data_IF_494977845549
#
_entry.id   IF_494977845549
#
_cell.length_a   1.000
_cell.length_b   1.000
_cell.length_c   1.000
_cell.angle_alpha   90.00
_cell.angle_beta   90.00
_cell.angle_gamma   90.00
#
_symmetry.space_group_name_H-M   'P 1'
#
loop_
_entity.id
_entity.type
_entity.pdbx_description
1 polymer ?
2 branched ?
3 branched ?
4 branched ?
5 non-polymer ?
6 non-polymer ?
7 non-polymer ?
8 water ?
#
# COMPACT_ATOMS: atom_id res chain seq x y z
N UNK A 3 5.67 4.34 -9.39
CA UNK A 3 6.46 3.80 -8.27
C UNK A 3 5.92 2.55 -7.52
N UNK A 4 6.75 1.50 -7.57
CA UNK A 4 6.58 0.13 -7.12
C UNK A 4 7.13 -0.13 -5.72
N UNK A 5 6.26 -0.73 -4.86
CA UNK A 5 6.64 -1.15 -3.50
C UNK A 5 7.53 -2.42 -3.64
N UNK A 6 8.70 -2.44 -3.02
CA UNK A 6 9.58 -3.60 -3.10
C UNK A 6 9.67 -4.17 -1.67
N UNK A 7 8.97 -5.28 -1.40
CA UNK A 7 8.93 -5.85 -0.06
C UNK A 7 9.61 -7.21 -0.02
N UNK A 8 10.25 -7.52 1.10
CA UNK A 8 10.94 -8.78 1.35
C UNK A 8 10.83 -9.21 2.81
N UNK A 9 11.05 -10.50 3.04
CA UNK A 9 11.05 -11.15 4.33
C UNK A 9 12.48 -11.11 4.85
N UNK A 10 12.61 -11.10 6.19
CA UNK A 10 13.88 -11.14 6.92
C UNK A 10 13.83 -12.31 7.88
N UNK A 11 14.98 -12.96 8.09
CA UNK A 11 15.08 -14.11 8.97
C UNK A 11 14.80 -13.80 10.46
N UNK A 12 14.13 -14.75 11.14
CA UNK A 12 13.78 -14.67 12.56
C UNK A 12 13.36 -16.06 13.06
N UNK A 13 14.18 -16.68 13.96
CA UNK A 13 13.85 -18.00 14.55
C UNK A 13 12.57 -17.93 15.38
N UNK A 14 12.18 -16.73 15.79
CA UNK A 14 11.00 -16.51 16.60
C UNK A 14 9.71 -16.43 15.83
N UNK A 15 9.77 -16.33 14.50
CA UNK A 15 8.55 -16.27 13.66
C UNK A 15 8.43 -17.59 12.91
N UNK A 16 7.26 -18.22 13.03
CA UNK A 16 7.00 -19.49 12.36
C UNK A 16 6.83 -19.27 10.84
N UNK A 17 7.23 -20.27 10.06
CA UNK A 17 7.10 -20.19 8.62
C UNK A 17 8.42 -19.86 7.95
N UNK A 18 8.36 -18.93 6.95
CA UNK A 18 9.52 -18.54 6.15
C UNK A 18 10.63 -17.93 6.99
N UNK A 19 10.28 -17.04 7.95
CA UNK A 19 11.24 -16.36 8.82
C UNK A 19 12.13 -17.35 9.55
N UNK A 20 11.53 -18.46 10.07
CA UNK A 20 12.27 -19.53 10.75
C UNK A 20 13.10 -20.35 9.75
N UNK A 21 12.52 -20.68 8.57
CA UNK A 21 13.22 -21.46 7.53
C UNK A 21 14.47 -20.72 7.13
N UNK A 22 14.32 -19.40 6.84
CA UNK A 22 15.41 -18.49 6.43
C UNK A 22 16.57 -18.53 7.44
N UNK A 23 16.20 -18.53 8.77
CA UNK A 23 17.15 -18.58 9.89
C UNK A 23 18.02 -19.85 9.75
N UNK A 24 17.36 -21.01 9.80
CA UNK A 24 17.96 -22.34 9.63
C UNK A 24 18.86 -22.46 8.40
N UNK A 25 18.52 -21.77 7.31
CA UNK A 25 19.32 -21.90 6.08
C UNK A 25 20.34 -20.80 5.86
N UNK A 26 20.47 -19.90 6.83
CA UNK A 26 21.42 -18.82 6.77
C UNK A 26 21.10 -17.74 5.75
N UNK A 27 19.81 -17.61 5.41
CA UNK A 27 19.33 -16.59 4.48
C UNK A 27 18.91 -15.41 5.35
N UNK A 28 19.21 -14.19 4.93
CA UNK A 28 18.85 -12.99 5.69
C UNK A 28 17.66 -12.27 5.10
N UNK A 29 17.65 -12.10 3.76
CA UNK A 29 16.58 -11.42 3.06
C UNK A 29 16.09 -12.28 1.90
N UNK A 30 14.76 -12.47 1.79
CA UNK A 30 14.14 -13.23 0.71
C UNK A 30 13.01 -12.40 0.16
N UNK A 31 13.12 -12.00 -1.13
CA UNK A 31 12.14 -11.18 -1.86
C UNK A 31 10.73 -11.73 -1.74
N UNK A 32 9.78 -10.86 -1.43
CA UNK A 32 8.35 -11.15 -1.35
C UNK A 32 7.72 -10.66 -2.64
N UNK A 33 7.93 -9.41 -3.04
CA UNK A 33 7.36 -8.91 -4.28
C UNK A 33 7.76 -7.50 -4.67
N UNK A 34 7.39 -7.11 -5.90
CA UNK A 34 7.60 -5.78 -6.47
C UNK A 34 6.19 -5.35 -6.83
N UNK A 35 5.64 -4.43 -6.08
CA UNK A 35 4.25 -4.07 -6.27
C UNK A 35 3.93 -2.73 -6.85
N UNK A 36 3.58 -2.71 -8.15
CA UNK A 36 3.05 -1.49 -8.76
C UNK A 36 1.65 -1.25 -8.16
N UNK A 37 0.98 -0.10 -8.44
CA UNK A 37 -0.35 0.19 -7.85
C UNK A 37 -1.41 -0.76 -8.30
N UNK A 38 -1.38 -1.12 -9.60
CA UNK A 38 -2.35 -2.01 -10.22
C UNK A 38 -2.13 -3.44 -9.78
N UNK A 39 -3.21 -4.06 -9.30
CA UNK A 39 -3.23 -5.46 -8.90
C UNK A 39 -3.89 -6.19 -10.03
N UNK A 40 -3.25 -7.20 -10.58
CA UNK A 40 -3.83 -7.93 -11.69
C UNK A 40 -5.10 -8.66 -11.27
N UNK A 41 -6.12 -8.53 -12.09
CA UNK A 41 -7.40 -9.21 -11.91
C UNK A 41 -7.69 -9.87 -13.25
N UNK A 42 -8.28 -11.04 -13.20
CA UNK A 42 -8.56 -11.74 -14.43
C UNK A 42 -7.52 -12.77 -14.81
N UNK A 43 -7.62 -13.23 -16.06
CA UNK A 43 -6.76 -14.28 -16.59
C UNK A 43 -5.38 -13.80 -17.04
N UNK A 44 -4.27 -14.38 -16.48
CA UNK A 44 -2.93 -13.97 -16.92
C UNK A 44 -2.69 -14.16 -18.41
N UNK A 45 -1.88 -13.27 -18.99
CA UNK A 45 -1.51 -13.30 -20.40
C UNK A 45 -0.64 -14.54 -20.70
N UNK A 46 0.10 -15.05 -19.70
CA UNK A 46 0.98 -16.21 -19.78
C UNK A 46 0.98 -16.91 -18.42
N UNK A 47 0.94 -18.24 -18.41
CA UNK A 47 1.02 -19.04 -17.19
C UNK A 47 2.49 -19.35 -16.92
N UNK A 48 2.98 -18.94 -15.74
CA UNK A 48 4.37 -19.09 -15.33
C UNK A 48 4.66 -20.55 -15.01
N UNK A 49 5.80 -21.04 -15.51
CA UNK A 49 6.23 -22.41 -15.28
C UNK A 49 7.27 -22.41 -14.17
N UNK A 50 7.46 -23.58 -13.52
CA UNK A 50 8.46 -23.72 -12.48
C UNK A 50 9.87 -23.37 -12.96
N UNK A 51 10.17 -23.70 -14.24
CA UNK A 51 11.47 -23.44 -14.85
C UNK A 51 11.73 -21.95 -14.91
N UNK A 52 10.69 -21.15 -15.24
CA UNK A 52 10.81 -19.67 -15.30
C UNK A 52 10.97 -19.11 -13.89
N UNK A 53 10.06 -19.52 -12.97
CA UNK A 53 10.06 -19.05 -11.60
C UNK A 53 11.34 -19.36 -10.82
N UNK A 54 11.99 -20.52 -11.11
CA UNK A 54 13.25 -20.87 -10.45
C UNK A 54 14.43 -19.97 -10.89
N UNK A 55 14.25 -19.19 -11.97
CA UNK A 55 15.30 -18.29 -12.42
C UNK A 55 15.48 -17.11 -11.47
N UNK A 56 14.55 -16.92 -10.51
CA UNK A 56 14.62 -15.86 -9.50
C UNK A 56 15.44 -16.54 -8.41
N UNK A 57 16.78 -16.51 -8.52
CA UNK A 57 17.66 -17.19 -7.57
C UNK A 57 17.69 -16.52 -6.24
N UNK A 58 17.37 -17.30 -5.22
CA UNK A 58 17.45 -16.82 -3.85
C UNK A 58 16.13 -16.49 -3.22
N UNK A 59 15.09 -16.31 -4.04
CA UNK A 59 13.76 -16.01 -3.53
C UNK A 59 13.20 -17.33 -3.00
N UNK A 60 12.95 -17.40 -1.69
CA UNK A 60 12.34 -18.57 -1.05
C UNK A 60 10.84 -18.37 -0.99
N UNK A 61 10.11 -19.46 -1.24
CA UNK A 61 8.65 -19.51 -1.22
C UNK A 61 8.24 -19.44 0.25
N UNK A 62 7.10 -18.81 0.51
CA UNK A 62 6.57 -18.62 1.86
C UNK A 62 5.81 -19.86 2.38
N UNK A 63 5.55 -20.87 1.49
CA UNK A 63 4.79 -22.10 1.77
C UNK A 63 5.61 -23.33 2.22
N UNK A 64 5.14 -24.01 3.31
CA UNK A 64 5.84 -25.24 3.79
C UNK A 64 5.63 -26.43 2.86
N UNK A 65 4.56 -26.34 2.02
CA UNK A 65 4.14 -27.32 1.04
C UNK A 65 5.22 -27.58 -0.02
N UNK A 66 6.28 -26.74 -0.10
CA UNK A 66 7.45 -26.87 -0.99
C UNK A 66 8.75 -26.77 -0.14
N UNK A 67 8.61 -26.85 1.20
CA UNK A 67 9.69 -26.70 2.18
C UNK A 67 10.46 -25.38 1.89
N UNK A 68 9.69 -24.28 1.76
CA UNK A 68 10.20 -22.93 1.53
C UNK A 68 11.19 -22.81 0.35
N UNK A 69 10.86 -23.40 -0.80
CA UNK A 69 11.71 -23.34 -2.00
C UNK A 69 11.03 -22.55 -3.16
N UNK A 70 10.28 -23.26 -4.04
CA UNK A 70 9.59 -22.72 -5.20
C UNK A 70 8.37 -23.62 -5.42
N UNK A 71 7.27 -23.15 -6.07
CA UNK A 71 7.12 -21.86 -6.74
C UNK A 71 5.77 -21.19 -6.37
N UNK A 72 5.13 -21.59 -5.27
CA UNK A 72 3.83 -21.05 -4.88
C UNK A 72 3.79 -19.52 -4.78
N UNK A 73 4.72 -18.93 -3.96
CA UNK A 73 4.81 -17.49 -3.78
C UNK A 73 5.19 -16.78 -5.07
N UNK A 74 6.21 -17.29 -5.76
CA UNK A 74 6.66 -16.78 -7.07
C UNK A 74 5.51 -16.72 -8.05
N UNK A 75 4.76 -17.85 -8.23
CA UNK A 75 3.59 -17.91 -9.13
C UNK A 75 2.53 -16.92 -8.73
N UNK A 76 2.28 -16.84 -7.41
CA UNK A 76 1.31 -15.91 -6.89
C UNK A 76 1.70 -14.48 -7.25
N UNK A 77 2.98 -14.13 -7.15
CA UNK A 77 3.47 -12.79 -7.47
C UNK A 77 3.32 -12.46 -8.93
N UNK A 78 3.57 -13.44 -9.80
CA UNK A 78 3.39 -13.22 -11.23
C UNK A 78 1.89 -12.99 -11.53
N UNK A 79 1.03 -13.81 -10.95
CA UNK A 79 -0.41 -13.78 -11.20
C UNK A 79 -1.10 -12.55 -10.70
N UNK A 80 -0.79 -12.13 -9.47
CA UNK A 80 -1.43 -10.99 -8.78
C UNK A 80 -0.79 -9.63 -9.14
N UNK A 81 0.54 -9.56 -9.29
CA UNK A 81 1.28 -8.32 -9.55
C UNK A 81 2.13 -8.28 -10.83
N UNK A 82 2.31 -9.42 -11.49
CA UNK A 82 3.21 -9.52 -12.61
C UNK A 82 2.71 -9.19 -13.99
N UNK A 83 1.96 -10.13 -14.56
CA UNK A 83 1.49 -10.09 -15.93
C UNK A 83 0.87 -8.83 -16.49
N UNK A 84 -0.01 -8.16 -15.75
CA UNK A 84 -0.74 -7.00 -16.25
C UNK A 84 0.11 -5.73 -16.23
N UNK A 85 1.25 -5.80 -15.56
CA UNK A 85 2.14 -4.65 -15.40
C UNK A 85 3.39 -4.72 -16.25
N UNK A 86 4.01 -5.91 -16.36
CA UNK A 86 5.22 -6.20 -17.14
C UNK A 86 4.96 -6.79 -18.52
N UNK A 87 3.76 -7.36 -18.77
CA UNK A 87 3.29 -7.92 -20.05
C UNK A 87 4.00 -9.15 -20.53
N UNK A 88 5.24 -9.31 -20.14
CA UNK A 88 6.02 -10.47 -20.54
C UNK A 88 6.76 -10.95 -19.34
N UNK A 89 6.86 -12.26 -19.18
CA UNK A 89 7.56 -12.86 -18.06
C UNK A 89 9.07 -12.57 -18.04
N UNK A 90 9.70 -12.42 -19.23
CA UNK A 90 11.12 -12.15 -19.27
C UNK A 90 11.55 -10.89 -18.51
N UNK A 91 11.10 -9.65 -18.83
CA UNK A 91 11.57 -8.49 -18.02
C UNK A 91 11.34 -8.65 -16.53
N UNK A 92 10.18 -9.23 -16.13
CA UNK A 92 9.76 -9.46 -14.76
C UNK A 92 10.74 -10.39 -14.03
N UNK A 93 11.12 -11.52 -14.65
CA UNK A 93 12.10 -12.40 -14.02
C UNK A 93 13.44 -11.65 -13.87
N UNK A 94 13.82 -10.79 -14.84
CA UNK A 94 15.10 -10.10 -14.78
C UNK A 94 15.15 -9.13 -13.69
N UNK A 95 14.06 -8.37 -13.46
CA UNK A 95 13.95 -7.41 -12.34
C UNK A 95 13.84 -8.15 -10.99
N UNK A 96 12.97 -9.18 -10.91
CA UNK A 96 12.83 -9.94 -9.70
C UNK A 96 14.14 -10.58 -9.25
N UNK A 97 14.91 -11.16 -10.18
CA UNK A 97 16.19 -11.86 -9.94
C UNK A 97 17.28 -10.91 -9.50
N UNK A 98 17.35 -9.73 -10.15
CA UNK A 98 18.35 -8.72 -9.86
C UNK A 98 18.04 -8.07 -8.48
N UNK A 99 16.73 -7.87 -8.15
CA UNK A 99 16.28 -7.32 -6.86
C UNK A 99 16.69 -8.31 -5.77
N UNK A 100 16.42 -9.60 -5.96
CA UNK A 100 16.81 -10.61 -4.98
C UNK A 100 18.36 -10.70 -4.82
N UNK A 101 19.13 -10.48 -5.92
CA UNK A 101 20.58 -10.50 -5.90
C UNK A 101 20.99 -9.38 -4.98
N UNK A 102 20.61 -8.12 -5.26
CA UNK A 102 20.90 -7.00 -4.35
C UNK A 102 20.54 -7.30 -2.89
N UNK A 103 19.41 -8.00 -2.62
CA UNK A 103 19.04 -8.36 -1.24
C UNK A 103 20.02 -9.38 -0.64
N UNK A 104 20.45 -10.37 -1.41
CA UNK A 104 21.44 -11.34 -0.94
C UNK A 104 22.79 -10.65 -0.63
N UNK A 105 23.15 -9.58 -1.38
CA UNK A 105 24.38 -8.80 -1.20
C UNK A 105 24.17 -7.68 -0.18
N UNK A 106 23.71 -8.09 0.99
CA UNK A 106 23.43 -7.22 2.14
C UNK A 106 22.24 -6.27 2.05
N UNK A 107 22.14 -5.39 3.06
CA UNK A 107 21.10 -4.37 3.22
C UNK A 107 21.09 -3.36 2.04
N UNK A 108 19.87 -3.11 1.47
CA UNK A 108 19.76 -2.15 0.35
C UNK A 108 19.76 -0.66 0.77
N UNK A 109 19.68 0.21 -0.25
CA UNK A 109 19.56 1.66 -0.18
C UNK A 109 18.58 2.12 0.92
N UNK A 110 17.35 1.63 0.85
CA UNK A 110 16.32 1.93 1.81
C UNK A 110 15.69 0.63 2.19
N UNK A 111 15.75 0.33 3.48
CA UNK A 111 15.16 -0.82 4.13
C UNK A 111 14.36 -0.25 5.28
N UNK A 112 13.03 -0.29 5.17
CA UNK A 112 12.12 0.22 6.19
C UNK A 112 11.24 -0.91 6.72
N UNK A 113 11.22 -1.09 8.04
CA UNK A 113 10.41 -2.14 8.69
C UNK A 113 8.93 -1.99 8.32
N UNK A 114 8.24 -3.12 8.13
CA UNK A 114 6.81 -3.20 7.77
C UNK A 114 6.14 -3.88 8.97
N UNK A 115 6.72 -5.03 9.37
CA UNK A 115 6.22 -5.81 10.47
C UNK A 115 7.36 -6.24 11.34
N UNK A 116 7.05 -6.29 12.66
CA UNK A 116 7.97 -6.66 13.74
C UNK A 116 7.36 -7.75 14.60
N UNK A 117 8.22 -8.41 15.36
CA UNK A 117 7.96 -9.34 16.42
C UNK A 117 8.84 -8.76 17.53
N UNK A 118 8.22 -8.11 18.53
CA UNK A 118 8.98 -7.58 19.66
C UNK A 118 9.47 -8.76 20.53
N UNK A 119 10.78 -8.87 20.72
CA UNK A 119 11.41 -9.91 21.53
C UNK A 119 11.81 -9.29 22.89
N UNK A 120 11.19 -9.79 23.98
CA UNK A 120 11.45 -9.30 25.35
C UNK A 120 12.90 -9.59 25.81
N UNK A 121 13.41 -10.81 25.55
CA UNK A 121 14.77 -11.22 25.94
C UNK A 121 15.87 -10.24 25.53
N UNK A 122 15.77 -9.63 24.34
CA UNK A 122 16.79 -8.70 23.84
C UNK A 122 16.30 -7.25 23.79
N UNK A 123 15.02 -7.02 24.18
CA UNK A 123 14.34 -5.71 24.18
C UNK A 123 14.43 -5.05 22.78
N UNK A 124 14.19 -5.89 21.75
CA UNK A 124 14.30 -5.54 20.33
C UNK A 124 13.07 -5.81 19.49
N UNK A 125 12.83 -4.91 18.54
CA UNK A 125 11.80 -5.07 17.52
C UNK A 125 12.50 -5.83 16.38
N UNK A 126 12.29 -7.18 16.29
CA UNK A 126 12.85 -8.02 15.24
C UNK A 126 12.00 -7.82 13.99
N UNK A 127 12.65 -7.37 12.90
CA UNK A 127 11.95 -7.09 11.64
C UNK A 127 11.74 -8.38 10.86
N UNK A 128 10.47 -8.70 10.57
CA UNK A 128 10.10 -9.91 9.85
C UNK A 128 9.83 -9.60 8.36
N UNK A 129 9.48 -8.34 8.04
CA UNK A 129 9.23 -7.87 6.70
C UNK A 129 9.62 -6.41 6.57
N UNK A 130 10.37 -6.06 5.50
CA UNK A 130 10.78 -4.70 5.22
C UNK A 130 10.46 -4.29 3.80
N UNK A 131 10.52 -2.98 3.51
CA UNK A 131 10.30 -2.39 2.17
C UNK A 131 11.26 -1.24 1.86
N UNK A 132 11.25 -0.71 0.64
CA UNK A 132 12.13 0.40 0.25
C UNK A 132 11.46 1.80 0.50
N UNK A 133 10.36 1.83 1.21
CA UNK A 133 9.68 3.07 1.51
C UNK A 133 9.12 2.99 2.93
N UNK A 134 9.07 4.12 3.68
CA UNK A 134 8.50 4.06 5.02
C UNK A 134 7.01 3.73 4.96
N UNK A 135 6.51 3.07 6.02
CA UNK A 135 5.12 2.67 6.11
C UNK A 135 4.69 2.54 7.58
N UNK A 136 3.40 2.81 7.95
CA UNK A 136 2.94 2.50 9.32
C UNK A 136 3.34 1.09 9.71
N UNK A 137 3.89 0.96 10.92
CA UNK A 137 4.36 -0.34 11.40
C UNK A 137 3.27 -1.20 12.00
N UNK A 138 3.59 -2.47 12.30
CA UNK A 138 2.72 -3.50 12.86
C UNK A 138 3.58 -4.45 13.68
N UNK A 139 3.22 -4.60 14.95
CA UNK A 139 3.92 -5.46 15.91
C UNK A 139 5.22 -4.89 16.45
N UNK A 140 5.48 -3.58 16.16
CA UNK A 140 6.69 -2.88 16.60
C UNK A 140 6.37 -2.05 17.85
N UNK A 141 7.02 -2.38 18.99
CA UNK A 141 6.86 -1.69 20.27
C UNK A 141 7.49 -0.27 20.16
N UNK A 142 6.79 0.81 20.64
CA UNK A 142 7.30 2.18 20.59
C UNK A 142 8.56 2.35 21.41
N UNK A 143 9.47 3.20 20.93
CA UNK A 143 10.72 3.53 21.61
C UNK A 143 11.80 2.47 21.62
N UNK A 144 11.51 1.25 21.15
CA UNK A 144 12.50 0.17 21.11
C UNK A 144 13.26 0.17 19.78
N UNK A 145 14.53 -0.28 19.80
CA UNK A 145 15.39 -0.38 18.62
C UNK A 145 14.96 -1.57 17.72
N UNK A 146 15.41 -1.56 16.42
CA UNK A 146 15.07 -2.56 15.41
C UNK A 146 16.20 -3.48 15.00
N UNK A 147 15.91 -4.77 14.78
CA UNK A 147 16.89 -5.74 14.32
C UNK A 147 16.53 -6.27 12.89
N UNK A 148 17.24 -5.76 11.86
CA UNK A 148 17.03 -6.17 10.48
C UNK A 148 18.03 -7.27 10.20
N UNK A 149 17.64 -8.55 10.42
CA UNK A 149 18.50 -9.74 10.26
C UNK A 149 19.86 -9.58 10.98
N UNK A 150 19.79 -9.11 12.23
CA UNK A 150 20.96 -8.90 13.08
C UNK A 150 21.51 -7.48 13.12
N UNK A 151 21.36 -6.72 12.03
CA UNK A 151 21.83 -5.34 12.00
C UNK A 151 20.89 -4.51 12.87
N UNK A 152 21.48 -3.84 13.92
CA UNK A 152 20.75 -3.01 14.91
C UNK A 152 20.63 -1.59 14.45
N UNK A 153 19.41 -1.05 14.41
CA UNK A 153 19.12 0.28 13.90
C UNK A 153 18.24 1.06 14.91
N UNK A 154 18.51 2.37 15.06
CA UNK A 154 17.82 3.31 15.96
C UNK A 154 16.34 3.40 15.64
N UNK A 155 16.03 3.69 14.37
CA UNK A 155 14.66 3.90 13.91
C UNK A 155 14.13 2.79 13.05
N UNK A 156 12.90 2.98 12.52
CA UNK A 156 12.32 1.95 11.63
C UNK A 156 12.93 1.83 10.22
N UNK A 157 13.73 2.80 9.78
CA UNK A 157 14.36 2.80 8.46
C UNK A 157 15.88 2.75 8.55
N UNK A 158 16.47 1.67 8.01
CA UNK A 158 17.89 1.25 7.97
C UNK A 158 18.58 1.64 6.67
N UNK A 159 19.64 2.45 6.81
CA UNK A 159 20.47 2.87 5.67
C UNK A 159 21.89 2.23 5.63
N UNK A 160 22.10 1.15 6.48
CA UNK A 160 23.25 0.25 6.69
C UNK A 160 23.99 0.50 8.00
N UNK B 3 -9.24 3.06 -15.84
CA UNK B 3 -8.03 3.59 -16.49
C UNK B 3 -7.21 4.53 -15.54
N UNK B 4 -7.95 5.48 -14.90
CA UNK B 4 -7.50 6.49 -13.96
C UNK B 4 -7.82 5.93 -12.60
N UNK B 5 -7.16 6.44 -11.55
CA UNK B 5 -7.47 5.99 -10.19
C UNK B 5 -8.39 6.98 -9.46
N UNK B 6 -9.49 6.49 -8.86
CA UNK B 6 -10.36 7.34 -8.03
C UNK B 6 -10.16 6.95 -6.54
N UNK B 7 -9.53 7.84 -5.75
CA UNK B 7 -9.25 7.58 -4.34
C UNK B 7 -9.95 8.62 -3.46
N UNK B 8 -10.39 8.18 -2.29
CA UNK B 8 -11.07 9.01 -1.33
C UNK B 8 -10.71 8.64 0.12
N UNK B 9 -10.95 9.58 1.04
CA UNK B 9 -10.75 9.46 2.46
C UNK B 9 -12.03 8.93 3.05
N UNK B 10 -11.89 8.19 4.17
CA UNK B 10 -12.98 7.64 4.97
C UNK B 10 -12.81 8.17 6.40
N UNK B 11 -13.93 8.41 7.08
CA UNK B 11 -13.92 8.90 8.45
C UNK B 11 -13.30 7.90 9.49
N UNK B 12 -12.57 8.44 10.47
CA UNK B 12 -11.91 7.70 11.54
C UNK B 12 -11.49 8.66 12.64
N UNK B 13 -12.15 8.57 13.84
CA UNK B 13 -11.81 9.41 14.98
C UNK B 13 -10.37 9.12 15.47
N UNK B 14 -9.82 7.98 15.10
CA UNK B 14 -8.48 7.59 15.48
C UNK B 14 -7.36 8.17 14.64
N UNK B 15 -7.69 8.76 13.48
CA UNK B 15 -6.67 9.36 12.63
C UNK B 15 -6.81 10.88 12.70
N UNK B 16 -5.69 11.57 13.01
CA UNK B 16 -5.70 13.03 13.10
C UNK B 16 -5.83 13.65 11.68
N UNK B 17 -6.47 14.80 11.63
CA UNK B 17 -6.65 15.50 10.37
C UNK B 17 -8.03 15.35 9.83
N UNK B 18 -8.12 15.09 8.50
CA UNK B 18 -9.38 14.98 7.78
C UNK B 18 -10.25 13.85 8.28
N UNK B 19 -9.64 12.66 8.54
CA UNK B 19 -10.35 11.49 9.01
C UNK B 19 -11.14 11.79 10.28
N UNK B 20 -10.53 12.53 11.23
CA UNK B 20 -11.18 12.95 12.48
C UNK B 20 -12.25 14.04 12.21
N UNK B 21 -11.95 15.03 11.34
CA UNK B 21 -12.90 16.10 11.00
C UNK B 21 -14.15 15.49 10.42
N UNK B 22 -13.98 14.56 9.44
CA UNK B 22 -15.07 13.84 8.75
C UNK B 22 -15.99 13.14 9.78
N UNK B 23 -15.35 12.51 10.82
CA UNK B 23 -16.04 11.81 11.91
C UNK B 23 -17.01 12.80 12.61
N UNK B 24 -16.42 13.86 13.20
CA UNK B 24 -17.13 14.95 13.87
C UNK B 24 -18.27 15.56 13.02
N UNK B 25 -18.14 15.59 11.69
CA UNK B 25 -19.17 16.22 10.86
C UNK B 25 -20.14 15.23 10.23
N UNK B 26 -19.99 13.95 10.57
CA UNK B 26 -20.85 12.91 10.05
C UNK B 26 -20.68 12.62 8.58
N UNK B 27 -19.49 12.89 8.04
CA UNK B 27 -19.15 12.61 6.65
C UNK B 27 -18.48 11.23 6.65
N UNK B 28 -18.79 10.39 5.67
CA UNK B 28 -18.21 9.05 5.62
C UNK B 28 -17.11 8.95 4.58
N UNK B 29 -17.36 9.49 3.38
CA UNK B 29 -16.42 9.47 2.28
C UNK B 29 -16.21 10.86 1.70
N UNK B 30 -14.96 11.28 1.55
CA UNK B 30 -14.58 12.59 0.97
C UNK B 30 -13.53 12.37 -0.09
N UNK B 31 -13.83 12.69 -1.34
CA UNK B 31 -12.95 12.53 -2.50
C UNK B 31 -11.57 13.14 -2.28
N UNK B 32 -10.53 12.38 -2.62
CA UNK B 32 -9.14 12.80 -2.58
C UNK B 32 -8.69 13.16 -4.00
N UNK B 33 -8.89 12.27 -4.97
CA UNK B 33 -8.50 12.60 -6.34
C UNK B 33 -8.88 11.60 -7.40
N UNK B 34 -8.69 12.01 -8.66
CA UNK B 34 -8.87 11.15 -9.85
C UNK B 34 -7.56 11.21 -10.58
N UNK B 35 -6.83 10.10 -10.53
CA UNK B 35 -5.47 10.06 -11.03
C UNK B 35 -5.14 9.30 -12.31
N UNK B 36 -4.97 10.05 -13.41
CA UNK B 36 -4.43 9.46 -14.62
C UNK B 36 -2.93 9.20 -14.41
N UNK B 37 -2.24 8.53 -15.36
CA UNK B 37 -0.81 8.17 -15.21
C UNK B 37 0.09 9.36 -15.18
N UNK B 38 -0.20 10.33 -16.05
CA UNK B 38 0.58 11.56 -16.20
C UNK B 38 0.37 12.49 -15.00
N UNK B 39 1.48 12.94 -14.42
CA UNK B 39 1.48 13.90 -13.32
C UNK B 39 1.88 15.24 -13.91
N UNK B 40 1.13 16.30 -13.67
CA UNK B 40 1.37 17.65 -14.19
C UNK B 40 2.53 18.34 -13.54
N UNK B 41 3.49 18.69 -14.36
CA UNK B 41 4.67 19.42 -13.88
C UNK B 41 4.67 20.75 -14.60
N UNK B 42 5.13 21.78 -13.92
CA UNK B 42 5.17 23.09 -14.53
C UNK B 42 3.98 23.95 -14.18
N UNK B 43 3.84 25.05 -14.92
CA UNK B 43 2.77 26.03 -14.74
C UNK B 43 1.41 25.59 -15.35
N UNK B 44 0.35 25.57 -14.51
CA UNK B 44 -0.98 25.21 -15.01
C UNK B 44 -1.47 26.11 -16.14
N UNK B 45 -2.27 25.55 -17.04
CA UNK B 45 -2.86 26.24 -18.15
C UNK B 45 -3.87 27.29 -17.64
N UNK B 46 -4.49 27.03 -16.47
CA UNK B 46 -5.44 27.92 -15.84
C UNK B 46 -5.30 27.79 -14.34
N UNK B 47 -5.36 28.91 -13.61
CA UNK B 47 -5.30 28.89 -12.14
C UNK B 47 -6.73 28.74 -11.63
N UNK B 48 -6.97 27.70 -10.84
CA UNK B 48 -8.26 27.39 -10.29
C UNK B 48 -8.61 28.40 -9.18
N UNK B 49 -9.84 28.92 -9.23
CA UNK B 49 -10.32 29.86 -8.23
C UNK B 49 -11.15 29.11 -7.19
N UNK B 50 -11.31 29.71 -6.00
CA UNK B 50 -12.11 29.10 -4.95
C UNK B 50 -13.55 28.86 -5.39
N UNK B 51 -14.10 29.77 -6.22
CA UNK B 51 -15.47 29.68 -6.72
C UNK B 51 -15.63 28.41 -7.57
N UNK B 52 -14.59 28.08 -8.40
CA UNK B 52 -14.61 26.89 -9.25
C UNK B 52 -14.48 25.65 -8.37
N UNK B 53 -13.45 25.62 -7.49
CA UNK B 53 -13.18 24.51 -6.59
C UNK B 53 -14.31 24.16 -5.65
N UNK B 54 -15.09 25.16 -5.19
CA UNK B 54 -16.24 24.91 -4.31
C UNK B 54 -17.41 24.23 -5.02
N UNK B 55 -17.35 24.15 -6.37
CA UNK B 55 -18.40 23.50 -7.13
C UNK B 55 -18.29 21.97 -6.95
N UNK B 56 -17.19 21.49 -6.28
CA UNK B 56 -17.02 20.06 -5.99
C UNK B 56 -17.71 19.86 -4.66
N UNK B 57 -19.05 19.77 -4.67
CA UNK B 57 -19.81 19.67 -3.44
C UNK B 57 -19.56 18.44 -2.63
N UNK B 58 -19.11 18.63 -1.40
CA UNK B 58 -18.91 17.51 -0.50
C UNK B 58 -17.48 17.06 -0.32
N UNK B 59 -16.58 17.50 -1.24
CA UNK B 59 -15.18 17.19 -1.12
C UNK B 59 -14.61 18.09 -0.03
N UNK B 60 -14.17 17.52 1.07
CA UNK B 60 -13.55 18.26 2.16
C UNK B 60 -12.02 18.30 1.94
N UNK B 61 -11.43 19.46 2.21
CA UNK B 61 -10.02 19.73 2.09
C UNK B 61 -9.34 18.98 3.23
N UNK B 62 -8.12 18.51 2.99
CA UNK B 62 -7.31 17.75 3.93
C UNK B 62 -6.57 18.66 4.92
N UNK B 63 -6.56 20.00 4.69
CA UNK B 63 -5.86 21.02 5.51
C UNK B 63 -6.68 21.68 6.63
N UNK B 64 -6.08 21.78 7.87
CA UNK B 64 -6.79 22.45 8.99
C UNK B 64 -6.85 23.96 8.80
N UNK B 65 -5.95 24.48 7.94
CA UNK B 65 -5.81 25.88 7.58
C UNK B 65 -7.04 26.48 6.92
N UNK B 66 -8.04 25.65 6.55
CA UNK B 66 -9.36 26.05 6.02
C UNK B 66 -10.48 25.33 6.82
N UNK B 67 -10.11 24.72 8.01
CA UNK B 67 -10.97 23.91 8.86
C UNK B 67 -11.67 22.81 8.00
N UNK B 68 -10.85 22.07 7.22
CA UNK B 68 -11.29 20.96 6.37
C UNK B 68 -12.48 21.31 5.45
N UNK B 69 -12.41 22.43 4.75
CA UNK B 69 -13.45 22.86 3.82
C UNK B 69 -12.93 22.91 2.36
N UNK B 70 -12.44 24.06 1.93
CA UNK B 70 -11.93 24.30 0.58
C UNK B 70 -10.84 25.41 0.71
N UNK B 71 -9.79 25.48 -0.15
CA UNK B 71 -9.53 24.77 -1.39
C UNK B 71 -8.11 24.24 -1.56
N UNK B 72 -7.32 24.11 -0.47
CA UNK B 72 -5.94 23.62 -0.62
C UNK B 72 -5.86 22.32 -1.40
N UNK B 73 -6.53 21.23 -0.89
CA UNK B 73 -6.51 19.90 -1.51
C UNK B 73 -7.05 19.94 -2.93
N UNK B 74 -8.20 20.59 -3.14
CA UNK B 74 -8.84 20.77 -4.44
C UNK B 74 -7.86 21.41 -5.43
N UNK B 75 -7.24 22.56 -5.04
CA UNK B 75 -6.25 23.27 -5.88
C UNK B 75 -5.05 22.39 -6.15
N UNK B 76 -4.57 21.67 -5.14
CA UNK B 76 -3.47 20.77 -5.28
C UNK B 76 -3.78 19.71 -6.33
N UNK B 77 -5.01 19.15 -6.30
CA UNK B 77 -5.43 18.12 -7.25
C UNK B 77 -5.50 18.64 -8.67
N UNK B 78 -5.99 19.86 -8.85
CA UNK B 78 -6.04 20.45 -10.17
C UNK B 78 -4.61 20.68 -10.68
N UNK B 79 -3.73 21.24 -9.84
CA UNK B 79 -2.36 21.55 -10.20
C UNK B 79 -1.49 20.35 -10.53
N UNK B 80 -1.55 19.28 -9.72
CA UNK B 80 -0.73 18.08 -9.89
C UNK B 80 -1.31 17.03 -10.86
N UNK B 81 -2.65 16.85 -10.87
CA UNK B 81 -3.31 15.83 -11.69
C UNK B 81 -4.39 16.36 -12.67
N UNK B 82 -4.74 17.63 -12.57
CA UNK B 82 -5.83 18.17 -13.37
C UNK B 82 -5.55 18.72 -14.73
N UNK B 83 -4.98 19.90 -14.77
CA UNK B 83 -4.78 20.70 -15.96
C UNK B 83 -4.17 20.05 -17.20
N UNK B 84 -3.12 19.25 -17.04
CA UNK B 84 -2.38 18.67 -18.15
C UNK B 84 -3.11 17.46 -18.74
N UNK B 85 -4.13 16.97 -18.02
CA UNK B 85 -4.89 15.79 -18.45
C UNK B 85 -6.29 16.08 -18.99
N UNK B 86 -7.00 17.04 -18.36
CA UNK B 86 -8.34 17.50 -18.74
C UNK B 86 -8.38 18.75 -19.58
N UNK B 87 -7.29 19.55 -19.60
CA UNK B 87 -7.10 20.77 -20.40
C UNK B 87 -7.99 21.93 -20.06
N UNK B 88 -9.17 21.65 -19.55
CA UNK B 88 -10.10 22.68 -19.16
C UNK B 88 -10.67 22.35 -17.83
N UNK B 89 -10.83 23.33 -16.95
CA UNK B 89 -11.34 23.12 -15.61
C UNK B 89 -12.78 22.63 -15.58
N UNK B 90 -13.59 23.02 -16.58
CA UNK B 90 -14.99 22.60 -16.58
C UNK B 90 -15.24 21.08 -16.57
N UNK B 91 -14.71 20.26 -17.52
CA UNK B 91 -14.95 18.80 -17.46
C UNK B 91 -14.49 18.15 -16.15
N UNK B 92 -13.32 18.66 -15.65
CA UNK B 92 -12.66 18.20 -14.45
C UNK B 92 -13.55 18.44 -13.22
N UNK B 93 -14.11 19.67 -13.07
CA UNK B 93 -15.03 19.95 -11.96
C UNK B 93 -16.22 18.96 -12.00
N UNK B 94 -16.86 18.83 -13.16
CA UNK B 94 -18.00 17.95 -13.35
C UNK B 94 -17.73 16.49 -12.99
N UNK B 95 -16.56 15.95 -13.44
CA UNK B 95 -16.19 14.59 -13.08
C UNK B 95 -15.93 14.44 -11.56
N UNK B 96 -15.15 15.39 -10.97
CA UNK B 96 -14.87 15.39 -9.53
C UNK B 96 -16.19 15.50 -8.71
N UNK B 97 -17.14 16.35 -9.15
CA UNK B 97 -18.39 16.56 -8.41
C UNK B 97 -19.26 15.30 -8.47
N UNK B 98 -19.38 14.69 -9.67
CA UNK B 98 -20.21 13.52 -9.86
C UNK B 98 -19.65 12.36 -9.04
N UNK B 99 -18.32 12.18 -9.02
CA UNK B 99 -17.63 11.18 -8.21
C UNK B 99 -18.00 11.43 -6.76
N UNK B 100 -17.76 12.66 -6.25
CA UNK B 100 -18.07 12.97 -4.85
C UNK B 100 -19.53 12.73 -4.50
N UNK B 101 -20.42 12.98 -5.46
CA UNK B 101 -21.84 12.81 -5.36
C UNK B 101 -22.15 11.34 -5.05
N UNK B 102 -21.60 10.41 -5.86
CA UNK B 102 -21.73 8.97 -5.68
C UNK B 102 -21.12 8.49 -4.36
N UNK B 103 -20.07 9.17 -3.90
CA UNK B 103 -19.47 8.79 -2.63
C UNK B 103 -20.39 9.20 -1.50
N UNK B 104 -21.02 10.36 -1.66
CA UNK B 104 -21.96 10.86 -0.67
C UNK B 104 -23.20 9.97 -0.54
N UNK B 105 -23.60 9.37 -1.67
CA UNK B 105 -24.72 8.46 -1.75
C UNK B 105 -24.32 7.03 -1.28
N UNK B 106 -23.16 6.91 -0.61
CA UNK B 106 -22.55 5.69 -0.08
C UNK B 106 -22.39 4.58 -1.10
N UNK B 107 -22.42 4.98 -2.42
CA UNK B 107 -22.42 4.16 -3.64
C UNK B 107 -21.14 4.11 -4.56
N UNK B 108 -19.92 3.73 -4.04
CA UNK B 108 -18.78 3.50 -4.94
C UNK B 108 -18.94 2.17 -5.77
N UNK B 109 -18.61 2.22 -7.11
CA UNK B 109 -18.62 1.05 -8.03
C UNK B 109 -17.32 0.17 -7.82
N UNK B 110 -17.14 -0.25 -6.54
CA UNK B 110 -16.04 -0.96 -5.86
C UNK B 110 -15.35 0.02 -4.89
N UNK B 111 -14.99 -0.51 -3.73
CA UNK B 111 -14.31 0.21 -2.68
C UNK B 111 -13.26 -0.76 -2.15
N UNK B 112 -11.99 -0.45 -2.41
CA UNK B 112 -10.86 -1.28 -1.98
C UNK B 112 -9.94 -0.46 -1.10
N UNK B 113 -9.61 -0.98 0.11
CA UNK B 113 -8.74 -0.30 1.07
C UNK B 113 -7.37 0.00 0.47
N UNK B 114 -6.80 1.17 0.80
CA UNK B 114 -5.48 1.65 0.33
C UNK B 114 -4.62 1.72 1.59
N UNK B 115 -5.13 2.41 2.61
CA UNK B 115 -4.43 2.61 3.86
C UNK B 115 -5.36 2.32 5.01
N UNK B 116 -4.75 1.76 6.07
CA UNK B 116 -5.43 1.35 7.30
C UNK B 116 -4.71 1.93 8.49
N UNK B 117 -5.41 1.95 9.62
CA UNK B 117 -4.96 2.26 10.95
C UNK B 117 -5.53 1.03 11.69
N UNK B 118 -4.66 0.08 12.07
CA UNK B 118 -5.12 -1.08 12.83
C UNK B 118 -5.42 -0.62 14.25
N UNK B 119 -6.67 -0.86 14.70
CA UNK B 119 -7.15 -0.50 16.04
C UNK B 119 -7.18 -1.77 16.89
N UNK B 120 -6.33 -1.80 17.95
CA UNK B 120 -6.20 -2.95 18.86
C UNK B 120 -7.49 -3.22 19.64
N UNK B 121 -8.12 -2.16 20.20
CA UNK B 121 -9.38 -2.29 20.97
C UNK B 121 -10.48 -3.10 20.29
N UNK B 122 -10.67 -2.96 18.96
CA UNK B 122 -11.71 -3.67 18.21
C UNK B 122 -11.18 -4.74 17.28
N UNK B 123 -9.84 -4.93 17.27
CA UNK B 123 -9.11 -5.90 16.45
C UNK B 123 -9.49 -5.73 14.95
N UNK B 124 -9.56 -4.46 14.51
CA UNK B 124 -10.00 -4.05 13.18
C UNK B 124 -9.01 -3.18 12.42
N UNK B 125 -8.97 -3.39 11.10
CA UNK B 125 -8.22 -2.57 10.18
C UNK B 125 -9.22 -1.45 9.77
N UNK B 126 -9.08 -0.25 10.38
CA UNK B 126 -9.92 0.91 10.06
C UNK B 126 -9.38 1.53 8.77
N UNK B 127 -10.23 1.60 7.74
CA UNK B 127 -9.83 2.12 6.44
C UNK B 127 -9.86 3.65 6.45
N UNK B 128 -8.71 4.27 6.21
CA UNK B 128 -8.58 5.72 6.20
C UNK B 128 -8.62 6.27 4.76
N UNK B 129 -8.29 5.43 3.78
CA UNK B 129 -8.31 5.76 2.36
C UNK B 129 -8.65 4.52 1.53
N UNK B 130 -9.56 4.66 0.56
CA UNK B 130 -9.97 3.58 -0.33
C UNK B 130 -9.94 4.03 -1.78
N UNK B 131 -10.02 3.06 -2.71
CA UNK B 131 -10.06 3.30 -4.15
C UNK B 131 -11.01 2.35 -4.88
N UNK B 132 -11.23 2.59 -6.17
CA UNK B 132 -12.14 1.78 -6.95
C UNK B 132 -11.47 0.49 -7.53
N UNK B 133 -10.19 0.28 -7.24
CA UNK B 133 -9.45 -0.85 -7.77
C UNK B 133 -8.58 -1.44 -6.65
N UNK B 134 -8.33 -2.78 -6.65
CA UNK B 134 -7.45 -3.33 -5.60
C UNK B 134 -6.02 -2.77 -5.73
N UNK B 135 -5.31 -2.71 -4.59
CA UNK B 135 -3.94 -2.19 -4.56
C UNK B 135 -3.16 -2.73 -3.34
N UNK B 136 -1.78 -2.87 -3.41
CA UNK B 136 -1.00 -3.19 -2.18
C UNK B 136 -1.42 -2.30 -1.01
N UNK B 137 -1.69 -2.91 0.15
CA UNK B 137 -2.11 -2.20 1.36
C UNK B 137 -0.97 -1.59 2.11
N UNK B 138 -1.28 -0.72 3.11
CA UNK B 138 -0.36 0.02 3.98
C UNK B 138 -1.05 0.24 5.33
N UNK B 139 -0.42 -0.23 6.38
CA UNK B 139 -0.93 -0.12 7.75
C UNK B 139 -2.04 -1.09 8.10
N UNK B 140 -2.29 -2.08 7.22
CA UNK B 140 -3.34 -3.09 7.40
C UNK B 140 -2.69 -4.39 7.93
N UNK B 141 -3.07 -4.81 9.16
CA UNK B 141 -2.60 -6.04 9.80
C UNK B 141 -3.21 -7.28 9.02
N UNK B 142 -2.37 -8.33 8.72
CA UNK B 142 -2.86 -9.53 7.98
C UNK B 142 -3.89 -10.28 8.78
N UNK B 143 -4.84 -10.88 8.08
CA UNK B 143 -5.88 -11.71 8.69
C UNK B 143 -6.97 -11.02 9.49
N UNK B 144 -6.84 -9.71 9.72
CA UNK B 144 -7.85 -8.93 10.44
C UNK B 144 -8.89 -8.35 9.46
N UNK B 145 -10.14 -8.21 9.92
CA UNK B 145 -11.25 -7.66 9.14
C UNK B 145 -11.09 -6.11 8.98
N UNK B 146 -11.81 -5.53 7.98
CA UNK B 146 -11.75 -4.11 7.62
C UNK B 146 -13.00 -3.32 7.95
N UNK B 147 -12.83 -2.08 8.42
CA UNK B 147 -13.95 -1.16 8.70
C UNK B 147 -13.97 0.07 7.75
N UNK B 148 -14.86 0.03 6.74
CA UNK B 148 -15.01 1.11 5.78
C UNK B 148 -16.14 2.04 6.26
N UNK B 149 -15.77 3.08 7.07
CA UNK B 149 -16.70 4.01 7.69
C UNK B 149 -17.88 3.27 8.43
N UNK B 150 -17.49 2.27 9.24
CA UNK B 150 -18.39 1.46 10.03
C UNK B 150 -18.84 0.13 9.41
N UNK B 151 -18.90 0.05 8.10
CA UNK B 151 -19.28 -1.18 7.40
C UNK B 151 -18.09 -2.16 7.54
N UNK B 152 -18.36 -3.34 8.15
CA UNK B 152 -17.39 -4.42 8.40
C UNK B 152 -17.34 -5.38 7.22
N UNK B 153 -16.14 -5.61 6.70
CA UNK B 153 -15.90 -6.42 5.50
C UNK B 153 -14.78 -7.44 5.79
N UNK B 154 -14.94 -8.67 5.27
CA UNK B 154 -14.03 -9.81 5.40
C UNK B 154 -12.66 -9.48 4.82
N UNK B 155 -12.64 -9.04 3.56
CA UNK B 155 -11.41 -8.75 2.87
C UNK B 155 -11.12 -7.28 2.66
N UNK B 156 -10.05 -6.97 1.89
CA UNK B 156 -9.74 -5.55 1.62
C UNK B 156 -10.66 -4.83 0.63
N UNK B 157 -11.51 -5.55 -0.11
CA UNK B 157 -12.43 -4.98 -1.09
C UNK B 157 -13.88 -5.22 -0.72
N UNK B 158 -14.62 -4.10 -0.54
CA UNK B 158 -16.02 -3.93 -0.12
C UNK B 158 -16.97 -3.73 -1.31
N UNK B 159 -17.98 -4.61 -1.37
CA UNK B 159 -19.01 -4.59 -2.41
C UNK B 159 -20.40 -4.04 -1.96
N UNK B 160 -20.46 -3.52 -0.68
CA UNK B 160 -21.54 -2.83 0.09
C UNK B 160 -22.23 -3.74 1.15
X LIG C 1 7.65 -0.45 -11.93
X LIG C 1 8.91 -0.74 -12.75
X LIG C 1 8.67 -0.63 -14.26
X LIG C 1 7.41 -1.39 -14.67
X LIG C 1 6.23 -1.04 -13.77
X LIG C 1 5.02 -1.91 -14.04
X LIG C 1 10.85 -0.12 -11.38
X LIG C 1 11.94 0.90 -11.21
X LIG C 1 10.00 0.14 -12.36
X LIG C 1 9.79 -1.19 -14.94
X LIG C 1 7.09 -1.01 -16.01
X LIG C 1 6.57 -1.25 -12.40
X LIG C 1 3.84 -1.36 -13.49
X LIG C 1 10.75 -1.11 -10.65
X LIG C 2 7.12 -2.01 -17.02
X LIG C 2 6.32 -1.50 -18.22
X LIG C 2 6.35 -2.56 -19.32
X LIG C 2 7.76 -3.05 -19.63
X LIG C 2 8.52 -3.37 -18.35
X LIG C 2 10.00 -3.66 -18.56
X LIG C 2 4.45 -0.10 -17.41
X LIG C 2 2.98 -0.09 -17.12
X LIG C 2 4.95 -1.28 -17.77
X LIG C 2 5.79 -1.95 -20.49
X LIG C 2 7.66 -4.26 -20.38
X LIG C 2 8.45 -2.26 -17.45
X LIG C 2 10.67 -3.85 -17.31
X LIG C 2 5.14 0.92 -17.33
X LIG C 3 7.81 -4.23 -21.78
X LIG C 3 8.08 -5.64 -22.27
X LIG C 3 8.23 -5.61 -23.79
X LIG C 3 6.97 -5.03 -24.42
X LIG C 3 6.71 -3.65 -23.83
X LIG C 3 5.42 -3.01 -24.28
X LIG C 3 6.97 -6.45 -21.91
X LIG C 3 8.59 -6.90 -24.31
X LIG C 3 7.15 -4.93 -25.84
X LIG C 3 6.63 -3.74 -22.40
X LIG C 3 5.25 -1.75 -23.65
X LIG C 4 9.77 -6.98 -25.14
X LIG C 4 10.80 -8.01 -24.60
X LIG C 4 10.30 -9.45 -24.68
X LIG C 4 9.09 -9.56 -25.60
X LIG C 4 9.33 -8.70 -26.83
X LIG C 4 8.30 -8.84 -27.94
X LIG C 4 11.30 -7.66 -23.31
X LIG C 4 10.02 -10.02 -23.41
X LIG C 4 8.87 -10.93 -25.97
X LIG C 4 9.38 -7.30 -26.47
X LIG C 4 8.79 -8.47 -29.24
X LIG C 5 10.05 -7.88 -29.24
X LIG C 5 9.96 -6.46 -29.81
X LIG C 5 11.23 -5.71 -29.39
X LIG C 5 12.32 -6.70 -28.96
X LIG C 5 12.38 -7.93 -29.86
X LIG C 5 13.40 -8.95 -29.39
X LIG C 5 8.80 -5.79 -29.33
X LIG C 5 10.95 -4.82 -28.31
X LIG C 5 13.58 -6.04 -28.92
X LIG C 5 11.10 -8.60 -29.89
X LIG C 5 13.58 -10.02 -30.32
X LIG C 6 4.52 -0.81 -24.37
X LIG C 6 5.20 0.55 -24.21
X LIG C 6 4.25 1.60 -23.64
X LIG C 6 3.55 1.11 -22.38
X LIG C 6 2.91 -0.27 -22.60
X LIG C 6 1.41 -0.26 -22.40
X LIG C 6 5.73 1.01 -25.45
X LIG C 6 3.30 2.02 -24.62
X LIG C 6 4.47 1.03 -21.28
X LIG C 6 3.15 -0.74 -23.94
X LIG C 6 0.77 -1.36 -23.04
X LIG C 7 4.87 2.21 -20.55
X LIG C 7 6.41 2.29 -20.55
X LIG C 7 6.90 3.70 -20.90
X LIG C 7 6.13 4.78 -20.16
X LIG C 7 4.61 4.60 -20.29
X LIG C 7 3.94 5.75 -21.01
X LIG C 7 6.99 1.34 -21.44
X LIG C 7 6.88 3.93 -22.31
X LIG C 7 6.48 4.80 -18.78
X LIG C 7 4.31 3.42 -21.06
X LIG C 7 4.17 6.99 -20.34
X LIG D 1 23.52 -12.86 6.97
X LIG D 1 24.68 -13.24 6.05
X LIG D 1 25.89 -13.48 6.97
X LIG D 1 26.19 -12.20 7.76
X LIG D 1 24.99 -11.79 8.61
X LIG D 1 25.14 -10.43 9.22
X LIG D 1 24.70 -14.54 3.97
X LIG D 1 24.13 -15.73 3.26
X LIG D 1 24.39 -14.43 5.26
X LIG D 1 27.03 -13.88 6.20
X LIG D 1 27.46 -12.25 8.42
X LIG D 1 23.83 -11.71 7.76
X LIG D 1 23.92 -10.02 9.84
X LIG D 1 25.39 -13.71 3.39
X LIG D 2 27.68 -12.75 9.77
X LIG D 2 27.75 -14.28 9.79
X LIG D 2 29.07 -14.80 9.23
X LIG D 2 29.86 -13.67 8.59
X LIG D 2 30.12 -12.54 9.58
X LIG D 2 30.58 -11.26 8.92
X LIG D 2 26.26 -15.08 11.60
X LIG D 2 26.22 -15.84 12.90
X LIG D 2 27.49 -14.82 11.11
X LIG D 2 28.79 -15.81 8.28
X LIG D 2 31.08 -14.16 8.04
X LIG D 2 28.91 -12.22 10.31
X LIG D 2 30.58 -10.15 9.81
X LIG D 2 25.24 -14.73 11.03
X LIG E 1 20.05 -13.92 -11.95
X LIG E 1 20.75 -13.73 -13.30
X LIG E 1 22.03 -14.56 -13.32
X LIG E 1 22.94 -14.19 -12.14
X LIG E 1 22.14 -14.15 -10.83
X LIG E 1 22.87 -13.55 -9.67
X LIG E 1 18.91 -14.77 -14.63
X LIG E 1 18.13 -14.66 -15.91
X LIG E 1 19.97 -13.92 -14.51
X LIG E 1 22.72 -14.37 -14.55
X LIG E 1 24.03 -15.11 -11.99
X LIG E 1 20.96 -13.38 -10.99
X LIG E 1 22.14 -13.79 -8.47
X LIG E 1 18.59 -15.56 -13.75
X LIG E 2 25.30 -14.78 -12.56
X LIG E 2 26.42 -15.26 -11.61
X LIG E 2 27.78 -15.04 -12.25
X LIG E 2 27.84 -15.68 -13.64
X LIG E 2 26.70 -15.16 -14.50
X LIG E 2 26.62 -15.82 -15.86
X LIG E 2 26.08 -15.13 -9.16
X LIG E 2 26.16 -14.22 -7.97
X LIG E 2 26.34 -14.55 -10.35
X LIG E 2 28.80 -15.58 -11.42
X LIG E 2 29.11 -15.40 -14.25
X LIG E 2 25.45 -15.40 -13.85
X LIG E 2 26.25 -17.19 -15.76
X LIG E 2 25.79 -16.33 -9.06
X LIG F 1 -9.42 9.56 -17.32
X LIG F 1 -10.83 10.05 -17.70
X LIG F 1 -10.84 10.80 -19.03
X LIG F 1 -9.73 11.83 -19.10
X LIG F 1 -8.38 11.25 -18.66
X LIG F 1 -7.31 12.31 -18.52
X LIG F 1 -12.48 8.54 -16.66
X LIG F 1 -13.51 7.50 -16.93
X LIG F 1 -11.78 8.95 -17.73
X LIG F 1 -12.09 11.48 -19.15
X LIG F 1 -9.60 12.28 -20.44
X LIG F 1 -8.52 10.66 -17.36
X LIG F 1 -6.01 11.74 -18.49
X LIG F 1 -12.30 9.01 -15.54
X LIG F 2 -9.87 13.63 -20.72
X LIG F 2 -9.24 13.97 -22.07
X LIG F 2 -9.54 15.42 -22.44
X LIG F 2 -11.02 15.77 -22.29
X LIG F 2 -11.58 15.25 -20.97
X LIG F 2 -13.09 15.36 -20.87
X LIG F 2 -7.14 12.67 -22.36
X LIG F 2 -5.66 12.75 -22.29
X LIG F 2 -7.80 13.77 -21.96
X LIG F 2 -9.14 15.59 -23.79
X LIG F 2 -11.14 17.19 -22.26
X LIG F 2 -11.27 13.86 -20.82
X LIG F 2 -13.58 14.77 -19.65
X LIG F 2 -7.73 11.66 -22.77
X LIG F 3 -11.52 17.86 -23.43
X LIG F 3 -11.97 19.27 -23.04
X LIG F 3 -12.36 20.02 -24.31
X LIG F 3 -11.17 20.06 -25.28
X LIG F 3 -10.71 18.64 -25.57
X LIG F 3 -9.47 18.54 -26.42
X LIG F 3 -10.87 19.93 -22.42
X LIG F 3 -12.90 21.31 -24.00
X LIG F 3 -11.53 20.71 -26.50
X LIG F 3 -10.42 17.95 -24.33
X LIG F 3 -9.10 17.17 -26.57
X LIG F 4 -14.18 21.62 -24.54
X LIG F 4 -15.19 22.05 -23.44
X LIG F 4 -14.82 23.40 -22.82
X LIG F 4 -13.80 24.14 -23.66
X LIG F 4 -14.18 24.00 -25.13
X LIG F 4 -13.37 24.84 -26.09
X LIG F 4 -15.47 21.04 -22.48
X LIG F 4 -14.38 23.23 -21.48
X LIG F 4 -13.77 25.52 -23.29
X LIG F 4 -14.06 22.63 -25.55
X LIG F 4 -14.03 25.07 -27.36
X LIG F 5 -15.23 24.38 -27.54
X LIG F 5 -15.14 23.45 -28.75
X LIG F 5 -16.26 22.41 -28.62
X LIG F 5 -17.32 22.89 -27.63
X LIG F 5 -17.63 24.38 -27.79
X LIG F 5 -18.63 24.91 -26.79
X LIG F 5 -13.87 22.81 -28.83
X LIG F 5 -15.74 21.16 -28.19
X LIG F 5 -18.52 22.13 -27.80
X LIG F 5 -16.42 25.15 -27.62
X LIG F 5 -19.05 26.23 -27.13
X LIG F 6 -8.43 16.86 -27.77
X LIG F 6 -8.97 15.53 -28.29
X LIG F 6 -7.84 14.53 -28.48
X LIG F 6 -6.98 14.39 -27.23
X LIG F 6 -6.50 15.76 -26.73
X LIG F 6 -5.00 15.90 -26.71
X LIG F 6 -9.68 15.72 -29.50
X LIG F 6 -7.05 14.86 -29.62
X LIG F 6 -7.70 13.74 -26.19
X LIG F 6 -7.01 16.80 -27.60
X LIG F 6 -4.58 17.28 -26.75
X LIG F 7 -7.86 12.29 -26.19
X LIG F 7 -9.36 11.95 -26.08
X LIG F 7 -9.76 10.88 -27.09
X LIG F 7 -8.76 9.72 -27.13
X LIG F 7 -7.32 10.22 -27.30
X LIG F 7 -6.68 9.75 -28.60
X LIG F 7 -10.17 13.12 -26.24
X LIG F 7 -9.95 11.42 -28.39
X LIG F 7 -8.84 8.92 -25.95
X LIG F 7 -7.28 11.65 -27.32
X LIG F 7 -6.66 8.34 -28.71
X LIG G 1 -14.75 24.26 12.14
X LIG G 1 -15.25 25.49 12.92
X LIG G 1 -15.98 24.91 14.13
X LIG G 1 -17.22 24.15 13.65
X LIG G 1 -16.83 23.09 12.60
X LIG G 1 -18.00 22.51 11.84
X LIG G 1 -13.26 26.50 14.01
X LIG G 1 -12.38 27.72 13.99
X LIG G 1 -14.39 26.60 13.29
X LIG G 1 -16.33 25.91 15.06
X LIG G 1 -17.90 23.57 14.76
X LIG G 1 -15.94 23.66 11.62
X LIG G 1 -18.90 23.51 11.34
X LIG G 1 -12.97 25.49 14.64
X LIG G 2 -19.19 24.07 15.10
X LIG G 2 -20.01 22.94 15.71
X LIG G 2 -21.39 23.53 15.96
X LIG G 2 -21.29 24.66 16.97
X LIG G 2 -20.36 25.76 16.42
X LIG G 2 -20.03 26.82 17.45
X LIG G 2 -19.31 20.70 14.96
X LIG G 2 -19.42 19.67 13.88
X LIG G 2 -20.08 21.78 14.83
X LIG G 2 -22.29 22.53 16.43
X LIG G 2 -22.58 25.18 17.30
X LIG G 2 -19.10 25.17 16.03
X LIG G 2 -19.39 26.26 18.59
X LIG G 2 -18.53 20.56 15.92
X LIG G 3 -18.67 23.94 10.03
X LIG G 3 -19.88 24.83 9.59
X LIG G 3 -21.20 24.04 9.61
X LIG G 3 -21.10 22.81 8.66
X LIG G 3 -19.80 22.02 9.00
X LIG G 3 -19.64 20.78 8.11
X LIG G 3 -20.05 25.94 10.48
X LIG G 3 -22.33 24.86 9.28
X LIG G 3 -21.17 23.19 7.27
X LIG G 3 -18.58 22.85 9.09
X LIG H 1 -22.73 18.87 -8.29
X LIG H 1 -23.70 19.39 -9.34
X LIG H 1 -25.11 19.67 -8.83
X LIG H 1 -25.61 18.57 -7.90
X LIG H 1 -24.53 18.14 -6.92
X LIG H 1 -24.91 16.94 -6.08
X LIG H 1 -22.45 20.64 -11.06
X LIG H 1 -21.48 21.76 -11.22
X LIG H 1 -23.12 20.60 -9.90
X LIG H 1 -25.96 19.72 -9.98
X LIG H 1 -26.74 19.05 -7.16
X LIG H 1 -23.34 17.76 -7.64
X LIG H 1 -24.23 16.88 -4.81
X LIG H 1 -22.60 19.79 -11.93
X LIG H 2 -28.05 18.94 -7.72
X LIG H 2 -29.05 18.83 -6.57
X LIG H 2 -30.48 18.87 -7.10
X LIG H 2 -30.69 20.10 -7.97
X LIG H 2 -29.66 20.13 -9.09
X LIG H 2 -29.73 21.37 -9.97
X LIG H 2 -28.18 17.59 -4.64
X LIG H 2 -27.99 16.23 -4.04
X LIG H 2 -28.81 17.61 -5.82
X LIG H 2 -31.39 18.88 -6.01
X LIG H 2 -32.02 20.08 -8.52
X LIG H 2 -28.33 20.09 -8.53
X LIG H 2 -29.30 22.53 -9.29
X LIG H 2 -27.79 18.61 -4.11
X LIG I 1 -22.21 7.22 -10.29
X LIG I 1 -21.24 7.14 -11.47
X LIG I 1 -21.98 6.64 -12.70
X LIG I 1 -22.67 5.31 -12.40
X LIG I 1 -23.61 5.44 -11.21
X LIG I 1 -24.14 4.11 -10.74
X LIG I 1 -19.20 8.54 -11.60
X LIG I 1 -18.61 9.79 -12.18
X LIG I 1 -20.54 8.38 -11.76
X LIG I 1 -21.01 6.49 -13.73
X LIG I 1 -23.40 4.84 -13.54
X LIG I 1 -22.91 6.00 -10.09
X LIG I 1 -23.10 3.33 -10.12
X LIG I 1 -18.50 7.71 -11.02
X LIG I 2 -22.86 3.73 -14.27
X LIG I 2 -24.00 3.04 -15.03
X LIG I 2 -23.38 1.84 -15.75
X LIG I 2 -22.28 2.30 -16.72
X LIG I 2 -21.24 3.13 -15.98
X LIG I 2 -20.27 3.83 -16.91
X LIG I 2 -26.16 3.34 -13.87
X LIG I 2 -27.13 2.73 -12.92
X LIG I 2 -25.06 2.61 -14.14
X LIG I 2 -24.37 1.11 -16.46
X LIG I 2 -21.68 1.16 -17.30
X LIG I 2 -21.88 4.17 -15.21
X LIG I 2 -20.89 4.87 -17.66
X LIG I 2 -26.34 4.45 -14.37
X LIG J 1 20.97 -3.13 -7.49
X LIG J 1 19.87 -2.33 -8.17
X LIG J 1 20.42 -1.14 -8.96
X LIG J 1 21.45 -0.37 -8.13
X LIG J 1 22.57 -1.30 -7.71
X LIG J 1 23.60 -0.63 -6.82
X LIG J 1 17.76 -3.49 -8.71
X LIG J 1 17.04 -4.35 -9.71
X LIG J 1 19.02 -3.15 -9.01
X LIG J 1 19.33 -0.29 -9.29
X LIG J 1 21.97 0.75 -8.85
X LIG J 1 22.04 -2.38 -6.93
X LIG J 1 23.01 -0.36 -5.55
X LIG J 1 17.21 -3.13 -7.67
X LIG K 1 14.71 -21.63 17.59
X LIG K 1 15.59 -21.76 18.84
X LIG K 1 15.42 -23.12 19.51
X LIG K 1 13.95 -23.40 19.83
X LIG K 1 13.10 -23.15 18.59
X LIG K 1 11.60 -23.20 18.87
X LIG K 1 17.53 -20.26 18.88
X LIG K 1 18.99 -20.12 18.55
X LIG K 1 16.98 -21.46 18.60
X LIG K 1 16.18 -23.18 20.71
X LIG K 1 13.81 -24.73 20.32
X LIG K 1 13.37 -21.85 18.05
X LIG K 1 11.16 -22.10 19.65
X LIG K 1 16.87 -19.34 19.36
X LIG L 1 -0.02 -9.75 -3.50
X LIG M 1 0.40 3.93 -3.79
X LIG N 1 -2.42 -17.57 -7.25
X LIG N 1 -1.29 -18.14 -8.01
X LIG N 1 -3.60 -18.38 -7.57
X LIG N 1 -2.10 -17.65 -5.74
X LIG N 1 -2.73 -16.13 -7.66
X LIG O 1 0.05 -22.25 0.96
X LIG O 1 -0.36 -22.48 -0.46
X LIG O 1 -1.10 -21.89 1.78
X LIG O 1 0.69 -23.44 1.55
X LIG O 1 1.00 -21.16 0.97
X LIG P 1 0.94 -10.41 -1.79
X LIG P 1 1.66 -11.01 -0.66
X LIG P 1 -0.42 -10.98 -1.87
X LIG P 1 0.82 -8.97 -1.59
X LIG P 1 1.63 -10.70 -3.02
X LIG Q 1 -22.49 7.50 7.22
X LIG Q 1 -23.84 8.10 6.84
X LIG Q 1 -24.83 7.63 7.91
X LIG Q 1 -24.91 6.11 7.93
X LIG Q 1 -23.53 5.54 8.22
X LIG Q 1 -23.45 4.03 8.08
X LIG Q 1 -24.35 10.28 5.82
X LIG Q 1 -24.01 11.73 5.79
X LIG Q 1 -23.77 9.55 6.79
X LIG Q 1 -26.11 8.22 7.72
X LIG Q 1 -25.87 5.67 8.88
X LIG Q 1 -22.57 6.07 7.29
X LIG Q 1 -22.10 3.58 8.24
X LIG Q 1 -25.12 9.78 4.99
X LIG R 1 -12.33 10.79 19.52
X LIG R 1 -13.04 10.21 20.74
X LIG R 1 -12.88 11.18 21.92
X LIG R 1 -11.40 11.45 22.18
X LIG R 1 -10.69 11.90 20.90
X LIG R 1 -9.19 12.01 21.02
X LIG R 1 -14.97 8.75 20.27
X LIG R 1 -16.39 8.72 19.78
X LIG R 1 -14.44 9.98 20.42
X LIG R 1 -13.47 10.63 23.09
X LIG R 1 -11.24 12.43 23.20
X LIG R 1 -10.94 10.96 19.84
X LIG R 1 -8.54 10.76 20.95
X LIG R 1 -14.34 7.73 20.51
X LIG S 1 -1.64 13.43 -4.42
X LIG S 1 -2.02 12.14 -3.75
X LIG S 1 -2.84 14.09 -4.93
X LIG S 1 -1.00 14.35 -3.49
X LIG S 1 -0.74 13.02 -5.46
X LIG T 1 0.31 22.66 -5.09
X LIG T 1 -0.24 22.06 -3.94
X LIG T 1 -0.54 23.76 -5.57
X LIG T 1 1.56 23.25 -4.70
X LIG T 1 0.44 21.53 -6.09
X LIG U 1 3.65 17.02 -4.44
X LIG U 1 5.05 16.60 -4.66
X LIG U 1 2.81 15.83 -4.23
X LIG U 1 3.57 17.89 -3.24
X LIG U 1 3.18 17.77 -5.62
X LIG V 1 -3.03 28.48 -2.89
X LIG V 1 -2.02 29.06 -3.87
X LIG V 1 -2.84 27.06 -2.78
X LIG V 1 -2.90 29.11 -1.59
X LIG V 1 -4.37 28.72 -3.35
#
# INVERSE_FOLDING_TARGET
>A
RSENITQWNLQDNGTEGIQRAMFQRGVNRSLHGIWPEKICTGVPSHLATDTELKAIHGMMDASEKTNYTCCRLQRHEWNKHGWCNWYNIEPWILLMNKTQANLTEGQPLRECAVTCRYDRDSDLNVVTQARDSPTPLTGCKKGKNFSFAGILVQGPCNFEIAVSDVL
>B
RSENITQWNLQDNGTEGIQRAMFQRGVNRSLHGIWPEKICTGVPSHLATDTELKAIHGMMDASEKTNYTCCRLQRHEWNKHGWCNWYNIEPWILLMNKTQANLTEGQPLRECAVTCRYDRDSDLNVVTQARDSPTPLTGCKKGKNFSFAGILVQGPCNFEIAVSDVL
>C hetero
1 NAG C1 C2 C3 C4 C5 C6 C7 C8 N2 O3 O4 O5 O6 O7
2 NAG C1 C2 C3 C4 C5 C6 C7 C8 N2 O3 O4 O5 O6 O7
3 BMA C1 C2 C3 C4 C5 C6 O2 O3 O4 O5 O6
4 BMA C1 C2 C3 C4 C5 C6 O2 O3 O4 O5 O6
5 MAN C1 C2 C3 C4 C5 C6 O2 O3 O4 O5 O6
6 MAN C1 C2 C3 C4 C5 C6 O2 O3 O4 O5 O6
7 BMA C1 C2 C3 C4 C5 C6 O2 O3 O4 O5 O6
>D hetero
1 NAG C1 C2 C3 C4 C5 C6 C7 C8 N2 O3 O4 O5 O6 O7
2 NAG C1 C2 C3 C4 C5 C6 C7 C8 N2 O3 O4 O5 O6 O7
>E hetero
1 NAG C1 C2 C3 C4 C5 C6 C7 C8 N2 O3 O4 O5 O6 O7
2 NAG C1 C2 C3 C4 C5 C6 C7 C8 N2 O3 O4 O5 O6 O7
>F hetero
1 NAG C1 C2 C3 C4 C5 C6 C7 C8 N2 O3 O4 O5 O6 O7
2 NAG C1 C2 C3 C4 C5 C6 C7 C8 N2 O3 O4 O5 O6 O7
3 BMA C1 C2 C3 C4 C5 C6 O2 O3 O4 O5 O6
4 BMA C1 C2 C3 C4 C5 C6 O2 O3 O4 O5 O6
5 MAN C1 C2 C3 C4 C5 C6 O2 O3 O4 O5 O6
6 MAN C1 C2 C3 C4 C5 C6 O2 O3 O4 O5 O6
7 BMA C1 C2 C3 C4 C5 C6 O2 O3 O4 O5 O6
>G hetero
1 NAG C1 C2 C3 C4 C5 C6 C7 C8 N2 O3 O4 O5 O6 O7
2 NAG C1 C2 C3 C4 C5 C6 C7 C8 N2 O3 O4 O5 O6 O7
3 FCA C1 C2 C3 C4 C5 C6 O2 O3 O4 O5
>H hetero
1 NAG C1 C2 C3 C4 C5 C6 C7 C8 N2 O3 O4 O5 O6 O7
2 NAG C1 C2 C3 C4 C5 C6 C7 C8 N2 O3 O4 O5 O6 O7
>I hetero
1 NAG C1 C2 C3 C4 C5 C6 C7 C8 N2 O3 O4 O5 O6 O7
2 NAG C1 C2 C3 C4 C5 C6 C7 C8 N2 O3 O4 O5 O6 O7
>J hetero
1 NAG C1 C2 C3 C4 C5 C6 C7 C8 N2 O3 O4 O5 O6 O7
>K hetero
1 NAG C1 C2 C3 C4 C5 C6 C7 C8 N2 O3 O4 O5 O6 O7
>L hetero
1 ZN ZN
>M hetero
1 ZN ZN
>N hetero
1 SO4 S O1 O2 O3 O4
>O hetero
1 SO4 S O1 O2 O3 O4
>P hetero
1 SO4 S O1 O2 O3 O4
>Q hetero
1 NAG C1 C2 C3 C4 C5 C6 C7 C8 N2 O3 O4 O5 O6 O7
>R hetero
1 NAG C1 C2 C3 C4 C5 C6 C7 C8 N2 O3 O4 O5 O6 O7
>S hetero
1 SO4 S O1 O2 O3 O4
>T hetero
1 SO4 S O1 O2 O3 O4
>U hetero
1 SO4 S O1 O2 O3 O4
>V hetero
1 SO4 S O1 O2 O3 O4
#
